data_IF_980793440803
#
_entry.id   IF_980793440803
#
_cell.length_a   1.000
_cell.length_b   1.000
_cell.length_c   1.000
_cell.angle_alpha   90.00
_cell.angle_beta   90.00
_cell.angle_gamma   90.00
#
_symmetry.space_group_name_H-M   'P 1'
#
loop_
_entity.id
_entity.type
_entity.pdbx_description
1 polymer ?
#
# COMPACT_ATOMS: atom_id res chain seq x y z
N UNK A 1 -1.37 1.99 14.88
CA UNK A 1 -0.81 2.44 13.91
C UNK A 1 -2.03 3.84 14.11
N UNK A 2 -1.54 5.45 13.88
CA UNK A 2 -2.12 6.21 13.65
C UNK A 2 -2.99 6.56 12.76
N UNK A 3 -4.23 7.29 13.45
CA UNK A 3 -5.70 7.38 12.77
C UNK A 3 -5.00 8.90 11.42
N UNK A 4 -4.74 8.25 10.54
CA UNK A 4 -4.87 9.28 9.32
C UNK A 4 -5.30 8.68 7.85
N UNK A 5 -6.65 9.24 7.90
CA UNK A 5 -7.74 8.36 7.22
C UNK A 5 -7.23 8.61 5.64
N UNK A 6 -6.26 7.89 4.99
CA UNK A 6 -6.03 7.62 3.78
C UNK A 6 -6.87 6.76 3.16
N UNK A 7 -7.80 6.96 2.24
CA UNK A 7 -8.70 6.27 1.48
C UNK A 7 -8.69 6.36 0.02
N UNK A 8 -8.65 4.98 -0.27
CA UNK A 8 -8.54 4.26 -1.22
C UNK A 8 -9.99 4.35 -2.11
N UNK A 9 -9.99 5.31 -3.48
CA UNK A 9 -10.87 4.95 -4.07
C UNK A 9 -10.72 4.01 -5.22
N UNK A 10 -11.48 2.80 -4.40
CA UNK A 10 -11.69 1.81 -6.02
C UNK A 10 -12.49 2.23 -7.58
N UNK A 11 -12.19 3.15 -8.31
CA UNK A 11 -13.15 3.92 -9.47
C UNK A 11 -12.79 2.67 -10.88
N UNK A 12 -11.37 2.04 -10.88
CA UNK A 12 -11.27 0.99 -11.53
C UNK A 12 -12.24 -0.30 -11.31
N UNK A 13 -12.60 -0.74 -10.00
CA UNK A 13 -13.08 -1.33 -10.22
C UNK A 13 -14.75 -1.41 -9.69
N UNK A 14 -15.16 -0.17 -10.28
CA UNK A 14 -16.72 0.17 -11.03
C UNK A 14 -16.81 0.02 -12.25
N UNK A 15 -16.21 -0.39 -12.89
CA UNK A 15 -15.68 -0.78 -14.44
C UNK A 15 -16.41 -2.33 -14.04
N UNK A 16 -16.99 -2.81 -15.69
CA UNK A 16 -17.06 -4.41 -15.89
C UNK A 16 -15.93 -5.34 -15.66
N UNK A 17 -16.79 -6.32 -15.12
CA UNK A 17 -15.86 -7.47 -14.88
C UNK A 17 -14.38 -7.57 -16.12
N UNK A 18 -15.43 -7.29 -17.16
CA UNK A 18 -14.31 -7.67 -18.35
C UNK A 18 -13.04 -6.99 -18.11
N UNK A 19 -12.76 -5.96 -17.51
CA UNK A 19 -11.83 -4.77 -17.41
C UNK A 19 -10.67 -5.16 -16.61
N UNK A 20 -11.21 -5.84 -15.85
CA UNK A 20 -9.96 -6.27 -14.59
C UNK A 20 -10.30 -7.99 -13.73
N UNK A 21 -8.80 -8.34 -13.12
CA UNK A 21 -9.10 -9.64 -13.01
C UNK A 21 -8.61 -9.75 -11.50
N UNK A 22 -9.24 -10.14 -9.97
CA UNK A 22 -9.28 -10.14 -9.13
C UNK A 22 -8.08 -11.56 -8.85
N UNK A 23 -6.68 -10.42 -8.29
CA UNK A 23 -5.52 -11.17 -7.92
C UNK A 23 -5.40 -10.76 -6.93
N UNK A 24 -5.02 -11.60 -5.06
CA UNK A 24 -4.47 -11.66 -4.13
C UNK A 24 -2.98 -11.51 -4.17
N UNK A 25 -1.87 -10.36 -3.69
CA UNK A 25 -1.08 -10.83 -3.48
C UNK A 25 -0.22 -12.22 -3.19
N UNK A 26 0.99 -12.41 -3.74
CA UNK A 26 1.60 -13.42 -3.19
C UNK A 26 2.52 -12.78 -2.18
N UNK A 27 2.52 -13.19 -0.78
CA UNK A 27 3.48 -12.63 -0.04
C UNK A 27 5.27 -12.98 -0.08
N UNK A 28 5.95 -11.83 0.30
CA UNK A 28 7.66 -12.16 0.28
C UNK A 28 7.83 -12.88 1.96
N UNK A 29 8.72 -13.93 1.99
CA UNK A 29 9.76 -14.00 3.20
C UNK A 29 10.18 -13.28 3.38
N UNK A 30 10.26 -12.67 4.86
CA UNK A 30 10.85 -12.18 5.75
C UNK A 30 11.39 -10.61 4.91
N UNK A 31 10.70 -9.62 4.52
CA UNK A 31 10.65 -8.35 4.05
C UNK A 31 11.38 -7.49 4.83
N UNK A 32 12.03 -6.83 4.09
CA UNK A 32 12.61 -5.40 4.80
C UNK A 32 12.94 -4.53 3.58
N UNK A 33 12.92 -3.62 3.88
CA UNK A 33 12.85 -1.80 3.53
C UNK A 33 14.27 -1.46 3.19
N UNK A 34 14.33 -1.33 1.29
CA UNK A 34 15.73 -1.01 0.74
C UNK A 34 15.72 0.27 1.29
N UNK A 35 14.75 0.96 0.51
CA UNK A 35 14.16 2.62 0.21
C UNK A 35 13.05 2.69 0.24
N UNK A 36 12.40 4.03 0.81
CA UNK A 36 11.29 4.77 1.19
C UNK A 36 11.35 5.97 0.36
N UNK A 37 10.56 6.32 -0.35
CA UNK A 37 10.85 7.79 -0.39
C UNK A 37 9.57 8.78 0.31
N UNK A 38 10.20 9.17 1.46
CA UNK A 38 9.80 10.16 2.40
C UNK A 38 8.80 11.39 1.88
N UNK A 39 9.68 11.83 0.74
CA UNK A 39 9.37 13.33 -0.13
C UNK A 39 7.91 13.11 -0.39
N UNK A 40 7.73 11.72 -1.21
CA UNK A 40 6.12 11.35 -2.21
C UNK A 40 5.25 11.32 -1.03
N UNK A 41 5.77 10.76 0.04
CA UNK A 41 4.67 10.16 0.64
C UNK A 41 4.30 11.18 1.79
N UNK A 42 5.04 12.22 1.75
CA UNK A 42 4.49 13.52 2.77
C UNK A 42 3.68 13.96 1.76
N UNK A 43 3.92 14.45 0.33
CA UNK A 43 2.68 14.80 -0.76
C UNK A 43 1.74 14.30 -1.17
N UNK A 44 1.86 12.91 -0.87
CA UNK A 44 0.66 11.90 -0.68
C UNK A 44 -0.32 12.11 0.93
N UNK A 45 0.07 12.66 1.95
CA UNK A 45 -0.84 13.04 2.78
C UNK A 45 -0.19 11.85 4.24
N UNK A 46 0.56 10.80 3.55
CA UNK A 46 1.02 9.83 4.90
C UNK A 46 1.89 10.45 5.94
N UNK A 47 1.03 10.06 7.31
CA UNK A 47 2.09 9.87 8.10
C UNK A 47 3.14 8.80 8.66
N UNK A 48 4.12 9.00 7.92
CA UNK A 48 4.78 7.82 8.03
C UNK A 48 5.74 8.24 9.59
N UNK A 49 6.10 7.00 10.45
CA UNK A 49 7.04 7.33 11.95
C UNK A 49 7.97 6.33 11.79
N UNK A 50 7.70 5.16 10.92
CA UNK A 50 8.63 4.56 10.31
C UNK A 50 8.69 3.59 9.46
N UNK A 51 9.91 4.06 8.50
CA UNK A 51 9.51 2.90 6.90
C UNK A 51 9.48 1.51 6.79
N UNK A 52 10.00 0.97 8.24
CA UNK A 52 9.81 -0.15 8.18
C UNK A 52 8.54 -0.43 8.29
N UNK A 53 7.24 0.27 8.90
CA UNK A 53 6.50 -0.59 8.75
C UNK A 53 5.40 -0.57 7.03
N UNK A 54 5.82 -0.09 6.35
CA UNK A 54 5.59 0.00 5.47
C UNK A 54 6.13 -1.30 4.48
N UNK A 55 7.28 -2.19 4.91
CA UNK A 55 7.75 -3.26 4.38
C UNK A 55 6.73 -4.69 4.17
N UNK A 56 5.96 -4.74 5.16
CA UNK A 56 4.94 -5.72 4.79
C UNK A 56 3.47 -5.68 3.93
N UNK A 57 3.06 -4.05 3.80
CA UNK A 57 2.59 -3.79 2.47
C UNK A 57 2.97 -3.39 1.10
N UNK A 58 4.48 -3.53 1.46
CA UNK A 58 5.00 -3.49 0.02
C UNK A 58 5.55 -4.73 -0.55
N UNK A 59 5.48 -5.75 0.32
CA UNK A 59 5.99 -7.33 0.28
C UNK A 59 4.10 -8.11 0.14
N UNK A 60 3.63 -7.29 0.18
CA UNK A 60 2.47 -7.91 0.13
C UNK A 60 1.56 -8.69 0.92
N UNK A 61 2.21 -8.75 2.26
CA UNK A 61 1.86 -9.12 3.33
C UNK A 61 0.32 -9.01 3.90
N UNK A 62 0.41 -7.77 3.71
CA UNK A 62 -1.02 -6.46 4.05
C UNK A 62 -1.59 -5.46 3.07
N UNK A 63 -2.55 -5.53 3.37
CA UNK A 63 -3.15 -4.47 2.44
C UNK A 63 -3.39 -2.87 3.26
N UNK A 64 -3.48 -1.84 2.45
CA UNK A 64 -3.95 -0.56 2.92
C UNK A 64 -5.36 -0.10 3.19
#
# INVERSE_FOLDING_TARGET
MSNNSFQVEHRYLELPDSFYSRVQPSPLSEPRMVCFNQALASDMGFLVRDENDWAAIGAGAELL
#
